data_IF_373915697234
#
_entry.id   IF_373915697234
#
_cell.length_a   1.000
_cell.length_b   1.000
_cell.length_c   1.000
_cell.angle_alpha   90.00
_cell.angle_beta   90.00
_cell.angle_gamma   90.00
#
_symmetry.space_group_name_H-M   'P 1'
#
loop_
_entity.id
_entity.type
_entity.pdbx_description
1 polymer ?
#
# COMPACT_ATOMS: atom_id res chain seq x y z
N UNK A 1 -13.35 -3.21 11.09
CA UNK A 1 -12.54 -2.62 10.41
C UNK A 1 -11.04 -2.88 9.73
N UNK A 2 -11.82 -2.51 8.07
CA UNK A 2 -10.88 -2.82 6.97
C UNK A 2 -9.29 -2.42 7.22
N UNK A 3 -8.14 -3.12 7.11
CA UNK A 3 -7.06 -2.86 7.30
C UNK A 3 -6.26 -3.28 5.97
N UNK A 4 -5.75 -2.10 4.88
CA UNK A 4 -5.29 -2.55 3.57
C UNK A 4 -3.47 -2.30 3.98
N UNK A 5 -2.82 -3.07 3.78
CA UNK A 5 -1.25 -3.20 3.99
C UNK A 5 -0.50 -3.28 2.18
N UNK A 6 -0.03 -2.51 1.94
CA UNK A 6 0.09 -2.33 0.43
C UNK A 6 2.50 -1.98 1.17
N UNK A 7 2.97 -3.33 0.38
CA UNK A 7 4.50 -2.96 0.33
C UNK A 7 5.22 -2.98 -1.10
N UNK A 8 5.22 -1.15 -1.26
CA UNK A 8 6.24 -1.02 -2.77
C UNK A 8 7.85 -0.57 -2.42
N UNK A 9 8.67 -0.91 -3.25
CA UNK A 9 9.66 -0.56 -3.27
C UNK A 9 9.48 1.13 -3.23
N UNK A 10 10.42 1.93 -2.82
CA UNK A 10 10.34 3.52 -2.48
C UNK A 10 11.04 4.00 -4.03
N UNK A 11 10.89 4.91 -3.91
CA UNK A 11 10.86 6.19 -5.24
C UNK A 11 9.46 6.83 -5.52
N UNK A 12 8.25 6.36 -5.19
CA UNK A 12 7.32 6.94 -5.62
C UNK A 12 6.92 8.30 -4.63
N UNK A 13 6.48 9.59 -5.05
CA UNK A 13 6.30 10.88 -4.27
C UNK A 13 5.09 10.28 -3.62
N UNK A 14 4.98 11.70 -2.49
CA UNK A 14 4.20 11.67 -1.57
C UNK A 14 2.40 12.04 -1.76
N UNK A 15 3.02 12.32 -3.42
CA UNK A 15 1.22 12.51 -3.87
C UNK A 15 0.99 11.23 -4.33
N UNK A 16 2.24 10.92 -4.72
CA UNK A 16 1.89 9.50 -5.60
C UNK A 16 0.90 8.43 -4.39
N UNK A 17 1.58 8.21 -3.52
CA UNK A 17 1.06 7.67 -2.23
C UNK A 17 -0.59 8.27 -2.02
N UNK A 18 -0.58 8.86 -1.48
CA UNK A 18 -1.80 9.91 -1.09
C UNK A 18 -2.93 9.68 -2.22
N UNK A 19 -2.63 9.49 -3.60
CA UNK A 19 -3.43 8.91 -4.59
C UNK A 19 -4.04 7.79 -4.41
N UNK A 20 -3.20 6.79 -4.15
CA UNK A 20 -2.69 5.46 -4.20
C UNK A 20 -4.07 5.30 -2.80
N UNK A 21 -3.61 5.89 -1.76
CA UNK A 21 -4.67 5.22 -0.35
C UNK A 21 -5.65 5.86 -0.81
N UNK A 22 -5.99 7.11 -1.70
CA UNK A 22 -7.65 7.83 -1.40
C UNK A 22 -8.36 6.55 -2.78
N UNK A 23 -7.93 5.90 -3.77
CA UNK A 23 -8.67 5.23 -4.64
C UNK A 23 -8.73 3.93 -3.97
N UNK A 24 -7.71 3.32 -3.31
CA UNK A 24 -7.79 2.75 -2.51
C UNK A 24 -9.02 2.14 -1.36
N UNK A 25 -8.62 3.18 -0.65
CA UNK A 25 -9.95 3.32 0.39
C UNK A 25 -11.79 3.75 -0.41
N UNK A 26 -11.44 4.26 -1.41
CA UNK A 26 -12.92 4.33 -2.05
C UNK A 26 -13.11 3.07 -2.48
N UNK A 27 -12.69 2.32 -3.14
CA UNK A 27 -12.81 0.63 -3.69
C UNK A 27 -13.52 -0.05 -2.53
N UNK A 28 -12.97 -0.17 -1.30
CA UNK A 28 -12.81 -0.68 0.07
C UNK A 28 -14.03 -0.62 0.35
N UNK A 29 -15.11 0.92 0.14
CA UNK A 29 -15.78 1.27 0.96
C UNK A 29 -16.75 0.99 -0.26
N UNK A 30 -16.99 1.09 -1.33
CA UNK A 30 -17.37 0.62 -2.52
C UNK A 30 -17.87 -1.21 -2.47
N UNK A 31 -16.90 -1.61 -1.86
CA UNK A 31 -16.82 -3.11 -2.14
C UNK A 31 -17.05 -3.65 -0.74
N UNK A 32 -17.05 -3.14 0.23
CA UNK A 32 -17.19 -3.98 1.37
C UNK A 32 -18.47 -3.48 2.38
N UNK A 33 -18.83 -1.88 1.74
CA UNK A 33 -20.23 -1.35 2.46
C UNK A 33 -19.33 -1.17 3.82
N UNK A 34 -18.05 -0.92 4.35
CA UNK A 34 -17.48 0.04 5.40
C UNK A 34 -17.79 1.14 5.56
N UNK A 35 -17.88 2.30 6.49
CA UNK A 35 -17.83 3.45 6.50
C UNK A 35 -15.97 3.85 6.02
N UNK A 36 -16.27 4.92 5.78
CA UNK A 36 -14.55 5.73 5.30
C UNK A 36 -14.12 5.74 6.33
N UNK A 37 -14.70 6.28 7.24
CA UNK A 37 -13.79 6.12 8.33
C UNK A 37 -12.93 4.84 9.55
N UNK A 38 -13.77 4.05 8.82
CA UNK A 38 -13.24 2.83 9.57
C UNK A 38 -12.09 2.32 8.89
N UNK A 39 -11.65 2.49 7.18
CA UNK A 39 -10.73 2.31 6.36
C UNK A 39 -9.65 2.57 6.91
N UNK A 40 -8.35 1.70 7.22
CA UNK A 40 -7.12 2.42 7.40
C UNK A 40 -6.15 1.64 6.31
N UNK A 41 -5.47 2.39 5.45
CA UNK A 41 -4.45 1.97 4.19
C UNK A 41 -3.12 2.25 4.99
N UNK A 42 -2.03 1.34 4.61
CA UNK A 42 -0.74 1.70 5.43
C UNK A 42 -0.10 1.17 4.27
N UNK A 43 0.93 1.97 3.58
CA UNK A 43 1.82 1.79 2.49
C UNK A 43 3.33 1.66 3.19
N UNK A 44 3.83 0.88 2.97
CA UNK A 44 5.15 0.43 3.16
C UNK A 44 5.91 1.05 2.10
N UNK A 45 6.91 1.90 2.61
CA UNK A 45 8.61 1.72 1.76
C UNK A 45 9.70 1.11 1.66
N UNK A 46 9.61 0.16 1.10
CA UNK A 46 10.66 -0.84 1.36
C UNK A 46 12.17 -0.37 0.66
N UNK A 47 13.06 -0.01 1.19
CA UNK A 47 14.40 0.10 0.61
C UNK A 47 14.54 -1.01 -0.34
N UNK A 48 15.99 -0.51 -1.11
CA UNK A 48 16.83 -1.60 -1.76
C UNK A 48 17.66 -2.49 -0.38
N UNK A 49 17.44 -3.68 -0.59
CA UNK A 49 17.79 -4.60 0.34
C UNK A 49 16.62 -5.66 1.11
N UNK A 50 15.78 -4.81 1.22
CA UNK A 50 14.74 -5.22 1.99
C UNK A 50 13.36 -6.63 1.41
N UNK A 51 13.69 -7.22 0.18
CA UNK A 51 12.71 -7.62 -0.59
C UNK A 51 13.72 -9.26 -0.81
N UNK A 52 13.88 -10.71 -0.54
CA UNK A 52 14.40 -11.10 -1.05
C UNK A 52 13.43 -12.50 -1.44
N UNK A 53 12.80 -12.26 -3.24
CA UNK A 53 12.03 -13.10 -3.31
C UNK A 53 12.97 -15.02 -3.53
N UNK A 54 12.85 -15.85 -2.91
CA UNK A 54 12.96 -17.20 -2.96
C UNK A 54 14.64 -17.23 -2.06
N UNK A 55 14.82 -15.88 -1.00
CA UNK A 55 15.87 -15.75 0.02
C UNK A 55 17.29 -15.39 -0.85
N UNK A 56 17.03 -14.97 -2.49
CA UNK A 56 17.98 -13.86 -3.04
C UNK A 56 17.88 -12.18 -3.10
N UNK A 57 18.76 -11.61 -3.51
CA UNK A 57 18.44 -9.92 -3.79
C UNK A 57 17.35 -9.76 -5.19
N UNK A 58 16.72 -9.72 -5.07
CA UNK A 58 16.29 -8.99 -7.01
C UNK A 58 17.06 -8.24 -7.11
N UNK A 59 16.74 -8.55 -8.31
CA UNK A 59 17.56 -7.92 -9.75
C UNK A 59 16.71 -6.63 -10.23
N UNK A 60 16.87 -5.57 -10.74
CA UNK A 60 16.65 -4.25 -11.02
C UNK A 60 16.31 -4.46 -12.55
#
# INVERSE_FOLDING_TARGET
MPFVRIDLFEGRTLEQRKALAKEVTEAVVRNTGAPQSAVHVIINDMPEGTYFPQGQMREK
#
